data_IF_681825167409
#
_entry.id   IF_681825167409
#
_cell.length_a   1.000
_cell.length_b   1.000
_cell.length_c   1.000
_cell.angle_alpha   90.00
_cell.angle_beta   90.00
_cell.angle_gamma   90.00
#
_symmetry.space_group_name_H-M   'P 1'
#
loop_
_entity.id
_entity.type
_entity.pdbx_description
1 polymer ?
#
# COMPACT_ATOMS: atom_id res chain seq x y z
N UNK A 1 -2.95 8.45 5.29
CA UNK A 1 -2.21 8.25 3.73
C UNK A 1 -3.22 8.44 2.21
N UNK A 2 -4.45 7.26 2.26
CA UNK A 2 -5.38 7.55 1.09
C UNK A 2 -5.45 8.83 0.86
N UNK A 3 -6.37 9.63 1.78
CA UNK A 3 -6.53 10.87 1.50
C UNK A 3 -5.80 11.95 1.05
N UNK A 4 -4.22 11.87 2.00
CA UNK A 4 -3.25 12.59 1.29
C UNK A 4 -2.96 12.31 0.42
N UNK A 5 -2.91 11.20 -0.65
CA UNK A 5 -2.46 11.18 -1.89
C UNK A 5 -3.37 11.26 -2.69
N UNK A 6 -4.56 12.08 -2.27
CA UNK A 6 -5.37 12.69 -3.65
C UNK A 6 -6.47 11.09 -3.47
N UNK A 7 -6.48 9.74 -3.02
CA UNK A 7 -7.27 9.24 -3.42
C UNK A 7 -8.66 8.86 -2.42
N UNK A 8 -9.88 8.27 -2.98
CA UNK A 8 -10.82 7.84 -2.18
C UNK A 8 -11.20 6.55 -1.66
N UNK A 9 -10.96 6.69 0.05
CA UNK A 9 -11.23 5.31 0.56
C UNK A 9 -12.46 4.94 0.72
N UNK A 10 -12.60 4.02 -0.25
CA UNK A 10 -14.48 3.23 -0.53
C UNK A 10 -15.23 2.65 1.27
N UNK A 11 -13.90 2.49 1.93
CA UNK A 11 -14.14 2.15 3.12
C UNK A 11 -14.05 3.10 4.40
N UNK A 12 -14.29 4.09 3.75
CA UNK A 12 -13.79 5.19 4.88
C UNK A 12 -14.73 5.47 5.85
N UNK A 13 -15.81 4.87 5.78
CA UNK A 13 -17.35 4.64 6.91
C UNK A 13 -17.60 3.62 7.66
N UNK A 14 -16.20 2.48 7.59
CA UNK A 14 -16.75 1.69 8.54
C UNK A 14 -16.18 1.35 9.43
N UNK A 15 -16.42 1.26 10.94
CA UNK A 15 -16.20 0.99 11.95
C UNK A 15 -16.18 -0.37 12.45
N UNK A 16 -15.07 -1.18 12.68
CA UNK A 16 -14.60 -2.47 13.33
C UNK A 16 -15.74 -2.64 15.06
N UNK A 17 -16.35 -3.39 14.63
CA UNK A 17 -17.20 -3.88 16.13
C UNK A 17 -16.15 -3.65 17.07
N UNK A 18 -16.82 -3.31 18.48
CA UNK A 18 -16.13 -3.44 19.69
C UNK A 18 -14.85 -4.89 19.53
N UNK A 19 -13.43 -4.70 20.01
CA UNK A 19 -12.95 -5.62 19.79
C UNK A 19 -12.66 -6.47 18.75
N UNK A 20 -13.23 -6.18 17.44
CA UNK A 20 -12.74 -6.48 16.37
C UNK A 20 -11.35 -5.99 15.93
N UNK A 21 -10.18 -6.38 15.36
CA UNK A 21 -8.82 -5.97 14.79
C UNK A 21 -9.15 -5.28 13.39
N UNK A 22 -10.17 -5.50 12.71
CA UNK A 22 -9.97 -5.10 11.69
C UNK A 22 -11.93 -5.27 11.23
N UNK A 23 -12.50 -4.09 10.34
CA UNK A 23 -14.14 -4.61 9.29
C UNK A 23 -13.80 -5.94 8.74
N UNK A 24 -15.15 -6.56 8.55
CA UNK A 24 -14.98 -7.74 7.69
C UNK A 24 -15.78 -7.37 6.95
N UNK A 25 -15.54 -7.40 5.47
CA UNK A 25 -16.59 -6.96 4.45
C UNK A 25 -16.94 -8.23 3.78
N UNK A 26 -18.10 -8.56 2.88
CA UNK A 26 -18.80 -9.30 2.15
C UNK A 26 -17.90 -9.12 0.84
N UNK A 27 -17.54 -10.08 -0.67
CA UNK A 27 -17.41 -10.27 -1.36
C UNK A 27 -18.43 -9.33 -2.02
N UNK A 28 -19.61 -9.25 -2.13
CA UNK A 28 -20.46 -8.74 -3.10
C UNK A 28 -20.68 -6.73 -2.32
N UNK A 29 -20.73 -6.36 -1.20
CA UNK A 29 -19.95 -5.08 -0.73
C UNK A 29 -18.88 -4.76 -1.49
N UNK A 30 -17.28 -5.79 -1.70
CA UNK A 30 -16.80 -4.74 -2.20
C UNK A 30 -16.96 -5.17 -4.17
N UNK A 31 -17.68 -6.20 -4.40
CA UNK A 31 -17.64 -6.45 -6.00
C UNK A 31 -19.24 -4.54 -6.12
N UNK A 32 -19.88 -3.89 -5.15
CA UNK A 32 -20.56 -2.83 -5.15
C UNK A 32 -19.64 -1.54 -5.13
N UNK A 33 -18.78 -1.44 -4.17
CA UNK A 33 -17.42 -0.87 -4.02
C UNK A 33 -16.56 -0.36 -5.55
N UNK A 34 -16.76 -1.67 -6.20
CA UNK A 34 -15.68 -1.80 -7.30
C UNK A 34 -14.06 -0.64 -7.89
N UNK A 35 -13.47 -1.01 -6.79
CA UNK A 35 -12.59 -0.10 -6.29
C UNK A 35 -11.77 -0.31 -7.42
N UNK A 36 -10.95 0.89 -7.67
CA UNK A 36 -9.97 1.35 -9.28
C UNK A 36 -8.36 0.59 -9.01
N UNK A 37 -7.96 1.01 -7.45
CA UNK A 37 -6.92 0.05 -7.06
C UNK A 37 -7.40 -0.53 -5.65
N UNK A 38 -6.46 -1.42 -5.27
CA UNK A 38 -6.33 -2.22 -4.31
C UNK A 38 -5.11 -2.09 -3.72
N UNK A 39 -4.54 -1.86 -2.27
CA UNK A 39 -3.37 -2.03 -1.53
C UNK A 39 -3.27 -3.33 -0.56
N UNK A 40 -2.86 -4.26 -0.62
CA UNK A 40 -2.69 -5.84 0.03
C UNK A 40 -1.70 -5.31 0.74
N UNK A 41 -2.08 -6.02 2.42
CA UNK A 41 -1.36 -6.21 2.84
C UNK A 41 0.32 -6.45 3.21
N UNK A 42 -0.11 -7.58 2.40
CA UNK A 42 0.91 -8.54 1.96
C UNK A 42 1.02 -9.43 0.91
N UNK A 43 2.46 -9.89 0.22
CA UNK A 43 2.58 -10.77 -1.34
C UNK A 43 1.33 -12.04 -0.85
N UNK A 44 1.41 -12.20 -0.10
CA UNK A 44 0.15 -13.67 0.15
C UNK A 44 -1.62 -13.20 0.01
N UNK A 45 -1.77 -11.84 0.56
CA UNK A 45 -3.18 -10.97 0.36
C UNK A 45 -3.40 -10.79 -1.17
N UNK A 46 -2.27 -10.58 -1.68
CA UNK A 46 -1.87 -10.15 -3.20
C UNK A 46 -2.80 -11.02 -3.69
N UNK A 47 -2.05 -12.39 -3.57
CA UNK A 47 -2.04 -13.44 -4.37
C UNK A 47 -2.98 -14.52 -4.12
N UNK A 48 -3.73 -14.05 -3.15
CA UNK A 48 -5.17 -14.86 -2.43
C UNK A 48 -6.23 -14.51 -3.47
N UNK A 49 -6.03 -12.28 -3.49
CA UNK A 49 -7.19 -11.88 -4.46
C UNK A 49 -7.00 -12.43 -5.80
N UNK A 50 -5.65 -12.37 -6.30
CA UNK A 50 -5.74 -12.69 -8.05
C UNK A 50 -6.06 -13.81 -7.82
N UNK A 51 -6.02 -14.97 -6.99
CA UNK A 51 -6.30 -16.34 -7.41
C UNK A 51 -7.36 -16.49 -7.59
N UNK A 52 -8.77 -15.86 -6.85
CA UNK A 52 -9.81 -16.06 -6.53
C UNK A 52 -10.63 -16.17 -7.41
N UNK A 53 -11.51 -16.42 -8.00
CA UNK A 53 -12.67 -16.06 -9.56
C UNK A 53 -13.48 -14.97 -9.31
N UNK A 54 -13.81 -14.89 -8.02
CA UNK A 54 -15.02 -13.68 -7.23
C UNK A 54 -14.31 -12.43 -7.63
N UNK A 55 -12.99 -12.33 -7.53
CA UNK A 55 -12.29 -10.57 -7.80
C UNK A 55 -12.48 -10.10 -9.44
N UNK A 56 -12.85 -11.26 -10.27
CA UNK A 56 -12.49 -11.14 -11.58
C UNK A 56 -13.65 -9.64 -12.51
N UNK A 57 -14.30 -9.65 -11.59
CA UNK A 57 -15.03 -8.06 -12.00
C UNK A 57 -14.37 -7.02 -11.48
N UNK A 58 -13.71 -7.14 -10.27
CA UNK A 58 -13.07 -5.51 -9.99
C UNK A 58 -12.29 -5.33 -10.51
N UNK A 59 -12.54 -3.62 -10.93
CA UNK A 59 -11.42 -2.93 -11.82
C UNK A 59 -10.53 -2.85 -11.30
N UNK A 60 -9.72 -2.73 -10.12
CA UNK A 60 -8.40 -3.13 -9.75
C UNK A 60 -7.64 -3.90 -9.86
N UNK A 61 -8.50 -5.94 -9.94
CA UNK A 61 -7.61 -6.34 -10.52
C UNK A 61 -8.11 -6.92 -11.99
N UNK A 62 -8.52 -6.91 -12.79
CA UNK A 62 -8.94 -6.36 -13.94
C UNK A 62 -7.51 -5.53 -14.64
N UNK A 63 -7.29 -4.36 -14.30
CA UNK A 63 -6.85 -3.72 -14.94
C UNK A 63 -5.04 -3.67 -13.58
N UNK A 64 -4.44 -4.92 -13.03
CA UNK A 64 -3.32 -5.21 -12.46
C UNK A 64 -2.91 -4.46 -11.50
N UNK A 65 -4.00 -3.49 -10.95
CA UNK A 65 -3.62 -2.31 -10.13
C UNK A 65 -4.04 -2.92 -8.65
N UNK A 66 -2.97 -4.20 -8.18
CA UNK A 66 -3.49 -4.55 -6.58
C UNK A 66 -1.54 -4.62 -6.36
N UNK A 67 -1.75 -3.52 -5.52
CA UNK A 67 -0.33 -3.60 -5.28
C UNK A 67 0.02 -3.78 -3.47
N UNK A 68 0.93 -4.38 -3.33
CA UNK A 68 1.34 -4.85 -1.93
C UNK A 68 2.06 -3.44 -1.19
N UNK A 69 1.32 -3.27 -0.31
CA UNK A 69 2.07 -1.95 0.88
C UNK A 69 3.52 -1.92 1.37
N UNK A 70 4.37 -1.48 0.78
CA UNK A 70 5.90 -1.29 1.28
C UNK A 70 5.71 -1.10 3.23
N UNK A 71 7.04 -1.59 3.40
CA UNK A 71 7.04 -1.95 4.40
C UNK A 71 8.71 -1.58 4.82
N UNK A 72 8.90 -0.28 5.85
CA UNK A 72 10.31 0.03 5.86
C UNK A 72 10.69 -0.54 7.38
N UNK A 73 10.47 0.87 8.37
CA UNK A 73 10.90 0.62 9.93
C UNK A 73 9.58 -0.39 10.12
N UNK A 74 8.84 0.65 9.72
CA UNK A 74 6.85 -0.14 9.72
C UNK A 74 6.41 0.01 8.27
N UNK A 75 4.67 -0.26 8.40
CA UNK A 75 4.34 -0.31 7.05
C UNK A 75 4.31 1.65 6.84
N UNK A 76 4.27 1.60 5.64
CA UNK A 76 3.97 3.14 5.08
C UNK A 76 2.63 3.99 4.87
N UNK A 77 1.81 3.29 5.97
CA UNK A 77 0.51 4.20 6.14
C UNK A 77 0.55 4.20 7.72
N UNK A 78 1.24 4.01 8.23
CA UNK A 78 1.08 4.26 9.87
C UNK A 78 1.94 5.47 9.67
N UNK A 79 1.00 6.75 10.92
CA UNK A 79 1.28 7.98 11.01
C UNK A 79 2.81 8.40 11.85
N UNK A 80 3.96 7.76 10.97
CA UNK A 80 5.42 7.62 11.41
C UNK A 80 5.94 8.65 10.04
N UNK A 81 7.54 8.81 10.69
CA UNK A 81 8.02 9.55 9.39
C UNK A 81 7.91 8.75 8.07
N UNK A 82 8.24 7.63 7.82
CA UNK A 82 8.06 7.01 6.71
C UNK A 82 6.40 7.05 5.77
N UNK A 83 5.65 7.37 6.47
CA UNK A 83 4.20 7.88 5.99
C UNK A 83 4.20 9.11 4.76
N UNK A 84 5.49 9.85 4.99
CA UNK A 84 5.60 10.81 3.22
C UNK A 84 6.15 9.89 2.34
N UNK A 85 6.83 9.31 2.65
CA UNK A 85 7.15 7.98 1.29
C UNK A 85 5.83 7.30 1.29
N UNK A 86 5.26 6.32 1.54
CA UNK A 86 3.73 6.03 1.84
C UNK A 86 2.71 6.99 0.91
N UNK A 87 2.61 8.24 1.43
CA UNK A 87 1.59 9.55 0.19
C UNK A 87 2.31 9.08 -1.34
N UNK A 88 3.45 9.35 -1.40
CA UNK A 88 3.92 9.83 -2.27
C UNK A 88 4.12 8.53 -3.22
N UNK A 89 4.66 7.32 -2.54
CA UNK A 89 4.34 6.03 -3.48
C UNK A 89 2.96 5.85 -3.60
N UNK A 90 2.03 5.97 -2.66
CA UNK A 90 0.18 5.35 -3.44
C UNK A 90 0.09 6.92 -4.13
N UNK A 91 0.48 7.91 -3.98
CA UNK A 91 0.09 9.21 -5.11
C UNK A 91 0.35 8.49 -7.03
N UNK A 92 1.60 8.06 -6.89
CA UNK A 92 2.12 7.51 -8.32
C UNK A 92 1.19 6.63 -8.24
N UNK A 93 0.54 5.41 -7.69
CA UNK A 93 0.26 4.61 -8.25
C UNK A 93 -1.23 5.21 -8.39
N UNK A 94 -1.84 5.91 -7.50
CA UNK A 94 -3.08 6.53 -8.35
C UNK A 94 -3.20 7.15 -9.45
N UNK A 95 -2.21 8.16 -9.95
CA UNK A 95 -1.99 9.05 -10.86
C UNK A 95 -0.55 8.44 -11.21
N UNK A 96 -0.55 7.56 -12.24
CA UNK A 96 0.98 7.46 -12.96
C UNK A 96 1.26 8.50 -13.48
N UNK A 97 -0.08 8.99 -14.18
CA UNK A 97 0.44 10.00 -16.14
C UNK A 97 1.10 11.67 -15.11
N UNK A 98 0.31 11.56 -13.44
CA UNK A 98 0.91 12.85 -13.06
C UNK A 98 2.27 12.89 -12.04
N UNK A 99 2.25 12.04 -11.47
CA UNK A 99 3.53 11.83 -10.14
C UNK A 99 4.02 10.75 -11.03
N UNK A 100 5.69 11.09 -11.15
CA UNK A 100 6.44 9.89 -11.29
C UNK A 100 6.57 9.09 -9.63
N UNK A 101 7.26 7.95 -10.04
CA UNK A 101 7.36 6.91 -8.71
C UNK A 101 8.71 7.35 -8.19
N UNK A 102 8.09 7.17 -7.07
CA UNK A 102 9.88 7.57 -6.03
C UNK A 102 10.94 6.60 -6.42
N UNK A 103 11.87 6.81 -6.59
CA UNK A 103 13.36 6.84 -7.28
C UNK A 103 13.80 6.19 -6.05
N UNK A 104 15.15 5.08 -6.20
CA UNK A 104 15.67 4.46 -4.80
C UNK A 104 16.65 5.50 -4.55
N UNK A 105 17.09 6.42 -5.05
CA UNK A 105 17.92 7.89 -4.12
C UNK A 105 16.90 8.73 -3.68
N UNK A 106 15.40 8.88 -3.94
CA UNK A 106 14.77 9.41 -2.97
C UNK A 106 14.89 8.66 -1.36
N UNK A 107 14.40 7.63 -1.99
CA UNK A 107 14.00 6.48 -0.64
C UNK A 107 15.34 6.91 0.15
N UNK A 108 16.56 6.20 -0.38
CA UNK A 108 17.97 6.33 0.49
C UNK A 108 18.09 7.58 1.00
N UNK A 109 18.01 9.18 0.36
CA UNK A 109 18.37 10.22 0.87
C UNK A 109 17.36 10.67 2.06
N UNK A 110 15.88 9.82 1.71
CA UNK A 110 14.97 9.89 3.22
C UNK A 110 15.68 9.30 4.37
N UNK A 111 15.74 7.86 4.19
CA UNK A 111 16.38 7.55 5.15
C UNK A 111 17.86 7.92 6.12
N UNK A 112 18.53 8.12 5.28
CA UNK A 112 19.76 8.80 5.63
C UNK A 112 19.50 10.50 5.76
N UNK A 113 18.64 10.91 5.97
CA UNK A 113 18.31 12.37 6.07
C UNK A 113 17.56 12.15 7.75
N UNK A 114 16.31 11.16 7.39
CA UNK A 114 15.57 11.52 9.09
C UNK A 114 16.03 10.00 9.88
N UNK A 115 16.25 9.28 9.67
CA UNK A 115 16.49 8.22 10.15
C UNK A 115 18.31 7.88 10.23
N UNK A 116 19.15 8.32 9.97
CA UNK A 116 20.37 8.50 9.74
C UNK A 116 20.94 7.26 9.49
N UNK A 117 20.55 6.64 8.87
CA UNK A 117 20.25 5.03 8.30
C UNK A 117 20.63 5.33 6.62
N UNK A 118 21.59 4.08 6.20
CA UNK A 118 22.01 4.54 5.00
C UNK A 118 21.71 3.00 4.42
N UNK A 119 20.50 3.24 3.92
CA UNK A 119 19.78 1.35 3.31
C UNK A 119 20.64 1.37 2.01
N UNK A 120 20.56 -0.31 2.10
CA UNK A 120 21.51 -0.66 1.04
C UNK A 120 20.39 -1.50 -0.24
N UNK A 121 20.58 -2.02 -1.24
CA UNK A 121 19.95 -2.16 -2.57
C UNK A 121 19.12 -2.94 -2.07
N UNK A 122 19.23 -3.93 -1.66
CA UNK A 122 18.56 -5.42 -1.36
C UNK A 122 17.49 -5.22 -0.20
N UNK A 123 17.90 -3.59 0.76
CA UNK A 123 16.99 -3.57 1.96
C UNK A 123 15.42 -2.89 1.06
N UNK A 124 16.20 -2.17 0.17
CA UNK A 124 15.10 -0.98 -0.68
C UNK A 124 13.92 -1.93 -1.34
N UNK A 125 14.66 -3.10 -1.98
CA UNK A 125 13.59 -4.62 -2.61
C UNK A 125 13.09 -4.91 -1.59
N UNK A 126 13.34 -5.41 -0.60
CA UNK A 126 12.21 -5.72 0.72
C UNK A 126 11.22 -5.34 0.92
N UNK A 127 12.21 -3.18 1.11
CA UNK A 127 10.61 -2.13 1.68
C UNK A 127 10.15 -2.28 0.36
N UNK A 128 9.93 -2.01 -0.64
CA UNK A 128 9.33 -2.42 -1.81
C UNK A 128 8.78 -3.39 -2.14
N UNK A 129 8.91 -4.70 -2.02
CA UNK A 129 7.84 -5.85 -1.88
C UNK A 129 6.86 -6.36 -0.40
N UNK A 130 7.17 -5.10 0.74
CA UNK A 130 6.43 -5.14 1.38
C UNK A 130 6.90 -6.37 2.71
N UNK A 131 8.70 -6.94 2.61
CA UNK A 131 8.87 -7.37 3.69
C UNK A 131 9.57 -7.08 4.70
N UNK A 132 9.15 -7.59 5.84
CA UNK A 132 9.98 -6.89 6.82
C UNK A 132 11.75 -6.85 6.46
N UNK A 133 12.20 -5.60 7.10
CA UNK A 133 14.03 -5.24 7.01
C UNK A 133 14.36 -5.40 8.31
N UNK A 134 14.85 -6.63 8.75
CA UNK A 134 15.23 -6.92 10.37
C UNK A 134 16.15 -6.31 10.82
N UNK A 135 16.30 -4.81 9.93
CA UNK A 135 18.19 -4.79 10.94
C UNK A 135 18.14 -3.27 10.66
N UNK A 136 16.67 -2.55 10.63
CA UNK A 136 16.78 -0.93 10.84
C UNK A 136 15.98 -0.57 12.46
#
# INVERSE_FOLDING_TARGET
TIRVAGGICVAENLTAPVGAPRVQVSMETILEWNPDVIIAWDPKVKQRILSDPRWSAVNAVKNGRVYVLPRGVREWIIPEPEAVLGAKWLAAKLYPDLISPLSRDDIREFYKRFLNYTVSEEEIDKILSGTYVTTI
#
